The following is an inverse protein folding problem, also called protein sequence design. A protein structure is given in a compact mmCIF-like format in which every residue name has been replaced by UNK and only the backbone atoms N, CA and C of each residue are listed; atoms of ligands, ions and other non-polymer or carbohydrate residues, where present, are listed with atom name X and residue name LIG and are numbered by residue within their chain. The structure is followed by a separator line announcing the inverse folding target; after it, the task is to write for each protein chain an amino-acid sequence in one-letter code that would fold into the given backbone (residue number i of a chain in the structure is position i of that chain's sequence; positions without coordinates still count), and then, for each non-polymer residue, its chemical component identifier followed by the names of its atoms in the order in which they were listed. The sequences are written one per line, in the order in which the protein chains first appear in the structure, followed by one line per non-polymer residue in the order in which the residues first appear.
data_IF_595138756699
#
_entry.id   IF_595138756699
#
_cell.length_a   1.000
_cell.length_b   1.000
_cell.length_c   1.000
_cell.angle_alpha   90.00
_cell.angle_beta   90.00
_cell.angle_gamma   90.00
#
_symmetry.space_group_name_H-M   'P 1'
#
loop_
_entity.id
_entity.type
_entity.pdbx_description
1 polymer ?
#
# COMPACT_ATOMS: atom_id res chain seq x y z
N UNK A 1 70.53 22.48 17.85
CA UNK A 1 69.11 21.75 18.42
C UNK A 1 67.55 21.64 16.79
N UNK A 2 66.88 21.10 16.56
CA UNK A 2 65.75 20.86 15.71
C UNK A 2 64.91 21.76 15.92
N UNK A 3 64.07 21.93 15.35
CA UNK A 3 62.61 23.04 15.95
C UNK A 3 62.26 23.94 14.52
N UNK A 4 61.38 22.87 13.51
CA UNK A 4 60.70 23.50 12.28
C UNK A 4 60.11 24.41 12.65
N UNK A 5 60.11 25.51 11.55
CA UNK A 5 58.57 26.79 11.33
C UNK A 5 57.12 25.69 10.56
N UNK A 6 56.64 26.82 11.17
CA UNK A 6 55.01 26.22 10.38
C UNK A 6 54.45 27.56 10.65
N UNK A 7 53.35 27.72 9.43
CA UNK A 7 53.05 29.50 9.43
C UNK A 7 51.43 29.54 9.82
N UNK A 8 50.81 30.56 9.92
CA UNK A 8 49.62 31.37 9.65
C UNK A 8 48.49 30.66 8.99
N UNK A 9 47.03 31.11 9.37
CA UNK A 9 46.63 32.37 10.05
C UNK A 9 44.97 32.10 9.71
N UNK A 10 44.08 32.57 10.54
CA UNK A 10 42.83 32.38 10.40
C UNK A 10 42.11 32.64 9.83
N UNK A 11 40.76 32.28 9.16
CA UNK A 11 39.55 32.87 9.00
C UNK A 11 38.14 32.57 9.80
N UNK A 12 37.56 33.57 9.70
CA UNK A 12 36.15 33.73 10.94
C UNK A 12 35.22 33.43 10.14
N UNK A 13 34.06 32.96 10.55
CA UNK A 13 32.68 32.59 9.40
C UNK A 13 31.72 32.08 9.66
N UNK A 14 30.69 32.08 10.98
CA UNK A 14 29.47 31.81 11.01
C UNK A 14 28.56 30.80 11.68
N UNK A 15 27.47 31.03 12.18
CA UNK A 15 26.81 29.90 12.97
C UNK A 15 25.55 30.48 13.27
N UNK A 16 24.26 29.48 13.89
CA UNK A 16 23.53 28.07 13.29
C UNK A 16 23.09 27.86 12.59
N UNK A 17 21.77 28.04 12.30
CA UNK A 17 21.08 26.96 13.45
C UNK A 17 20.62 25.30 13.15
N UNK A 18 20.23 24.87 14.39
CA UNK A 18 19.35 23.87 14.30
C UNK A 18 18.15 23.41 13.73
N UNK A 19 18.29 22.05 12.84
CA UNK A 19 16.23 21.38 12.45
C UNK A 19 16.79 19.94 12.52
N UNK A 20 15.84 19.14 13.72
CA UNK A 20 16.13 18.03 13.97
C UNK A 20 14.70 17.41 12.53
N UNK A 21 14.95 16.39 12.13
CA UNK A 21 14.35 15.60 11.38
C UNK A 21 14.60 13.85 11.26
N UNK A 22 15.20 13.24 12.23
CA UNK A 22 15.25 11.95 12.82
C UNK A 22 13.86 11.02 13.18
N UNK A 23 12.99 11.97 13.56
CA UNK A 23 11.89 11.06 14.22
C UNK A 23 10.49 10.15 13.06
N UNK A 24 10.62 10.68 12.02
CA UNK A 24 9.45 10.46 10.63
C UNK A 24 9.40 8.41 11.33
N UNK A 25 10.23 8.02 10.79
CA UNK A 25 10.46 6.80 11.37
C UNK A 25 9.53 5.83 12.26
N UNK A 26 10.25 6.74 13.50
CA UNK A 26 9.41 5.82 14.77
C UNK A 26 8.20 6.28 14.88
N UNK A 27 7.18 7.00 14.21
CA UNK A 27 6.21 7.84 14.73
C UNK A 27 5.29 6.74 13.79
N UNK A 28 5.64 6.37 12.83
CA UNK A 28 4.64 5.17 12.10
C UNK A 28 4.63 4.24 12.60
N UNK A 29 5.77 3.32 13.49
CA UNK A 29 5.89 1.85 14.58
C UNK A 29 4.27 2.17 15.49
N UNK A 30 4.93 3.63 16.17
CA UNK A 30 3.79 4.06 17.31
C UNK A 30 2.60 3.96 17.00
N UNK A 31 1.74 4.44 16.03
CA UNK A 31 0.58 4.91 15.76
C UNK A 31 -0.04 3.15 15.51
N UNK A 32 0.55 2.48 15.51
CA UNK A 32 0.22 0.79 14.90
C UNK A 32 -0.69 0.05 16.03
N UNK A 33 -0.21 0.73 17.51
CA UNK A 33 -0.38 -0.23 18.79
C UNK A 33 -1.81 -0.12 19.34
N UNK A 34 -2.59 0.94 18.56
CA UNK A 34 -3.71 1.25 19.73
C UNK A 34 -4.76 0.78 18.98
N UNK A 35 -5.35 -0.14 17.99
CA UNK A 35 -6.29 -0.68 17.01
C UNK A 35 -5.85 -2.00 17.44
N UNK A 36 -7.13 -2.41 17.97
CA UNK A 36 -7.53 -4.05 18.38
C UNK A 36 -7.14 -5.01 16.99
N UNK A 37 -6.10 -5.26 16.50
CA UNK A 37 -5.86 -6.00 15.29
C UNK A 37 -6.58 -7.42 15.86
N UNK A 38 -7.64 -7.90 14.53
CA UNK A 38 -8.09 -8.71 14.11
C UNK A 38 -6.89 -10.29 14.30
N UNK A 39 -7.02 -11.07 15.20
CA UNK A 39 -5.94 -11.93 15.36
C UNK A 39 -5.41 -13.04 15.05
N UNK A 40 -5.76 -13.19 13.35
CA UNK A 40 -5.43 -13.88 12.25
C UNK A 40 -4.52 -13.67 11.03
N UNK A 41 -4.35 -12.11 11.44
CA UNK A 41 -3.22 -11.24 10.13
C UNK A 41 -2.05 -10.94 10.79
N UNK A 42 -1.64 -11.18 11.62
CA UNK A 42 -0.31 -10.37 12.67
C UNK A 42 0.77 -10.77 11.74
N UNK A 43 1.63 -9.56 11.29
CA UNK A 43 2.64 -9.42 10.81
C UNK A 43 2.46 -10.02 9.45
N UNK A 44 1.26 -9.66 8.69
CA UNK A 44 1.33 -9.50 7.18
C UNK A 44 0.98 -8.39 6.33
N UNK A 45 1.53 -8.50 5.16
CA UNK A 45 1.40 -7.64 4.37
C UNK A 45 0.65 -8.24 3.23
N UNK A 46 -0.08 -7.02 1.93
CA UNK A 46 -0.37 -7.72 0.82
C UNK A 46 0.01 -7.16 -0.64
N UNK A 47 0.56 -7.48 -1.33
CA UNK A 47 0.98 -6.81 -2.41
C UNK A 47 -0.35 -6.92 -3.85
N UNK A 48 -0.76 -6.16 -4.83
CA UNK A 48 -1.71 -5.92 -5.65
C UNK A 48 -0.91 -5.31 -6.88
N UNK A 49 -1.54 -5.68 -8.07
CA UNK A 49 -1.22 -5.47 -9.34
C UNK A 49 -2.04 -4.43 -9.96
N UNK A 50 -1.57 -3.67 -11.16
CA UNK A 50 -3.15 -3.00 -11.90
C UNK A 50 -4.00 -4.40 -12.67
N UNK A 51 -3.41 -5.33 -13.17
CA UNK A 51 -4.41 -6.13 -13.76
C UNK A 51 -4.90 -7.15 -12.81
N UNK A 52 -5.04 -6.72 -11.41
CA UNK A 52 -6.16 -7.12 -10.29
C UNK A 52 -5.78 -8.67 -9.57
N UNK A 53 -4.10 -8.98 -9.90
CA UNK A 53 -3.50 -10.03 -9.25
C UNK A 53 -3.01 -9.25 -7.32
N UNK A 54 -3.02 -10.44 -6.85
CA UNK A 54 -2.42 -10.28 -5.19
C UNK A 54 -2.33 -11.33 -4.58
N UNK A 55 -1.88 -11.20 -3.68
CA UNK A 55 -1.21 -12.28 -2.68
C UNK A 55 -0.71 -11.23 -1.02
N UNK A 56 -1.12 -12.26 0.13
CA UNK A 56 -0.26 -12.00 1.22
C UNK A 56 1.04 -12.78 1.44
N UNK A 57 1.91 -12.19 2.37
CA UNK A 57 2.94 -12.40 2.68
C UNK A 57 3.40 -11.85 4.41
N UNK A 58 4.25 -13.01 4.72
CA UNK A 58 4.87 -12.40 5.89
C UNK A 58 5.96 -11.55 5.77
N UNK A 59 5.58 -10.57 6.72
CA UNK A 59 6.74 -9.37 7.48
C UNK A 59 8.23 -10.07 7.38
N UNK A 60 8.61 -11.44 7.88
CA UNK A 60 8.91 -11.97 8.28
C UNK A 60 10.18 -12.35 6.87
N UNK A 61 9.08 -12.04 5.56
CA UNK A 61 10.03 -11.88 4.54
C UNK A 61 10.16 -10.80 3.84
N UNK A 62 10.20 -9.99 4.37
CA UNK A 62 10.95 -8.32 4.26
C UNK A 62 12.09 -7.89 5.43
N UNK A 63 12.03 -8.34 6.60
CA UNK A 63 13.35 -7.89 7.40
C UNK A 63 14.80 -8.25 6.37
N UNK A 64 14.87 -9.21 6.22
CA UNK A 64 16.50 -10.04 5.28
C UNK A 64 16.12 -9.58 3.71
N UNK A 65 16.83 -8.18 3.73
CA UNK A 65 17.19 -7.51 2.39
C UNK A 65 18.64 -7.70 1.95
N UNK A 66 19.15 -7.55 0.78
CA UNK A 66 20.63 -7.24 0.48
C UNK A 66 20.32 -5.70 0.40
N UNK A 67 21.12 -5.47 -0.52
CA UNK A 67 21.38 -3.83 -1.06
C UNK A 67 20.76 -3.58 -2.56
N UNK A 68 20.29 -4.87 -2.89
CA UNK A 68 19.84 -5.14 -4.38
C UNK A 68 17.71 -4.89 -3.88
N UNK A 69 17.74 -5.20 -2.50
CA UNK A 69 16.32 -5.32 -2.21
C UNK A 69 16.06 -6.47 -2.63
N UNK A 70 14.62 -7.39 -2.48
CA UNK A 70 14.14 -8.23 -2.40
C UNK A 70 12.89 -8.44 -3.53
N UNK A 71 12.78 -9.50 -4.40
CA UNK A 71 11.54 -9.29 -5.90
C UNK A 71 10.38 -9.93 -4.97
N UNK A 72 9.31 -9.21 -4.77
CA UNK A 72 8.30 -9.50 -3.78
C UNK A 72 7.24 -10.13 -5.07
N UNK A 73 6.79 -9.45 -6.03
CA UNK A 73 5.99 -9.66 -6.98
C UNK A 73 6.52 -10.21 -8.71
N UNK A 74 5.78 -10.74 -9.34
CA UNK A 74 6.03 -11.20 -10.49
C UNK A 74 5.11 -10.69 -11.52
N UNK A 75 5.77 -9.76 -11.74
CA UNK A 75 4.98 -8.94 -12.94
C UNK A 75 4.93 -9.62 -14.49
N UNK A 76 3.73 -9.33 -15.07
CA UNK A 76 3.95 -10.09 -16.68
C UNK A 76 3.05 -8.91 -17.88
N UNK A 77 2.66 -9.05 -18.64
CA UNK A 77 2.09 -8.41 -20.13
C UNK A 77 1.59 -6.87 -19.16
N UNK A 78 2.81 -6.18 -19.25
CA UNK A 78 3.11 -4.87 -18.85
C UNK A 78 2.23 -4.25 -17.47
N UNK A 79 1.63 -5.47 -16.30
CA UNK A 79 1.25 -5.00 -15.15
C UNK A 79 2.38 -4.93 -14.12
N UNK A 80 1.65 -3.81 -13.42
CA UNK A 80 2.77 -3.08 -12.51
C UNK A 80 1.88 -3.29 -11.19
N UNK A 81 2.78 -3.37 -10.14
CA UNK A 81 2.54 -2.97 -8.01
C UNK A 81 1.72 -1.84 -8.28
N UNK A 82 0.51 -1.95 -7.41
CA UNK A 82 -0.17 -0.41 -7.43
C UNK A 82 0.05 -0.17 -6.33
N UNK A 83 0.80 -1.07 -5.18
CA UNK A 83 0.68 -1.07 -3.70
C UNK A 83 0.51 -1.90 -2.94
N UNK A 84 1.27 -1.57 -1.91
CA UNK A 84 1.66 -2.57 -0.71
C UNK A 84 1.17 -1.90 0.81
N UNK A 85 0.41 -2.73 1.49
CA UNK A 85 -0.52 -2.53 2.75
C UNK A 85 -0.55 -3.81 4.16
N UNK A 86 -0.41 -3.62 5.33
CA UNK A 86 -0.31 -4.04 5.79
C UNK A 86 -1.82 -5.31 6.06
N UNK A 87 -2.26 -6.17 6.48
CA UNK A 87 -3.49 -6.72 6.52
C UNK A 87 -3.80 -6.56 7.87
N UNK A 88 -4.77 -5.76 8.28
CA UNK A 88 -5.54 -4.95 9.47
C UNK A 88 -7.08 -5.68 9.07
N UNK A 89 -7.70 -5.42 8.41
CA UNK A 89 -9.02 -6.05 8.51
C UNK A 89 -9.50 -7.71 7.77
N UNK A 90 -10.56 -7.70 7.88
CA UNK A 90 -11.02 -9.11 7.30
C UNK A 90 -11.78 -8.94 5.83
N UNK A 91 -11.65 -8.25 5.48
CA UNK A 91 -12.06 -7.67 4.08
C UNK A 91 -11.32 -6.48 3.35
N UNK A 92 -10.82 -6.43 2.43
CA UNK A 92 -10.52 -5.30 1.23
C UNK A 92 -11.40 -5.25 0.28
N UNK A 93 -11.68 -3.76 0.32
CA UNK A 93 -11.70 -2.67 -0.52
C UNK A 93 -11.08 -2.88 -1.75
N UNK A 94 -11.68 -2.81 -3.15
CA UNK A 94 -10.57 -3.35 -4.41
C UNK A 94 -11.44 -1.76 -5.73
N UNK A 95 -10.93 -1.13 -5.93
CA UNK A 95 -11.41 -0.38 -6.88
C UNK A 95 -10.78 -0.47 -8.38
N UNK A 96 -11.42 -0.39 -9.41
CA UNK A 96 -11.40 0.17 -10.89
C UNK A 96 -10.87 1.41 -11.49
N UNK A 97 -10.34 1.73 -12.33
CA UNK A 97 -10.31 3.28 -13.26
C UNK A 97 -11.55 3.43 -13.79
N UNK A 98 -12.66 2.43 -14.27
CA UNK A 98 -13.67 2.61 -14.74
C UNK A 98 -14.69 2.44 -13.89
N UNK A 99 -14.87 2.96 -12.69
CA UNK A 99 -15.63 2.75 -11.82
C UNK A 99 -15.94 1.72 -11.41
N UNK A 100 -15.81 0.51 -11.39
CA UNK A 100 -15.65 -0.42 -10.69
C UNK A 100 -15.32 -0.80 -9.43
N UNK A 101 -16.08 -1.49 -8.29
CA UNK A 101 -15.57 -2.00 -7.24
C UNK A 101 -16.31 -2.98 -6.50
N UNK A 102 -15.22 -3.80 -5.68
CA UNK A 102 -15.65 -5.18 -5.19
C UNK A 102 -15.03 -5.23 -3.50
N UNK A 103 -16.14 -5.52 -2.63
CA UNK A 103 -15.14 -6.15 -1.07
C UNK A 103 -15.40 -7.71 -1.78
N UNK A 104 -13.61 -8.31 -0.98
CA UNK A 104 -13.41 -9.32 -1.07
C UNK A 104 -13.06 -9.88 0.52
N UNK A 105 -13.60 -10.97 1.19
CA UNK A 105 -13.23 -11.84 2.19
C UNK A 105 -11.25 -11.62 2.30
N UNK A 106 -10.64 -11.43 3.56
CA UNK A 106 -9.31 -11.23 3.29
C UNK A 106 -8.97 -12.72 2.94
N UNK A 107 -9.35 -13.74 3.43
CA UNK A 107 -8.95 -15.07 3.79
C UNK A 107 -8.98 -15.85 2.53
N UNK A 108 -9.55 -15.75 1.47
CA UNK A 108 -9.64 -15.86 0.40
C UNK A 108 -8.13 -15.49 -0.44
N UNK A 109 -7.40 -14.84 -0.05
CA UNK A 109 -6.36 -14.00 -0.42
C UNK A 109 -5.18 -14.85 -0.23
N UNK A 110 -4.54 -15.55 -0.88
CA UNK A 110 -3.45 -16.56 -0.87
C UNK A 110 -2.24 -16.07 0.13
N UNK A 111 -1.71 -16.45 1.01
CA UNK A 111 -0.38 -16.36 1.50
C UNK A 111 0.59 -16.84 0.44
N UNK A 112 1.96 -16.18 0.41
CA UNK A 112 2.64 -16.64 -0.46
C UNK A 112 4.09 -16.73 0.96
N UNK A 113 5.36 -17.49 0.47
CA UNK A 113 6.26 -17.13 1.21
C UNK A 113 7.22 -16.73 0.59
N UNK A 114 7.49 -16.46 -0.84
CA UNK A 114 8.17 -15.94 -1.45
C UNK A 114 7.84 -15.14 -2.80
N UNK A 115 8.69 -14.95 -4.01
CA UNK A 115 7.91 -14.19 -4.85
C UNK A 115 7.12 -15.18 -5.66
N UNK A 116 5.95 -14.12 -6.37
CA UNK A 116 4.40 -15.23 -7.01
C UNK A 116 3.62 -13.77 -7.93
N UNK A 117 3.15 -14.52 -8.54
CA UNK A 117 2.04 -13.72 -9.72
C UNK A 117 0.93 -13.41 -8.62
N UNK A 118 0.85 -14.64 -7.50
CA UNK A 118 -0.40 -14.62 -6.60
C UNK A 118 -1.42 -14.75 -7.15
N UNK A 119 -3.05 -14.41 -6.49
CA UNK A 119 -4.21 -14.58 -7.03
C UNK A 119 -4.75 -13.60 -7.71
N UNK A 120 -5.82 -14.33 -8.60
CA UNK A 120 -7.26 -13.11 -9.17
C UNK A 120 -8.05 -12.63 -8.07
N UNK A 121 -7.85 -10.84 -7.80
CA UNK A 121 -8.94 -10.56 -6.71
C UNK A 121 -9.60 -10.12 -7.35
N UNK A 122 -10.05 -9.23 -8.94
CA UNK A 122 -10.58 -9.03 -9.46
C UNK A 122 -10.33 -9.08 -10.94
N UNK A 123 -11.05 -9.39 -11.90
CA UNK A 123 -10.44 -8.34 -12.94
C UNK A 123 -11.37 -7.70 -13.63
N UNK A 124 -10.10 -6.89 -13.94
CA UNK A 124 -11.01 -5.72 -14.59
C UNK A 124 -11.08 -5.36 -16.05
N UNK A 125 -10.49 -5.99 -16.91
CA UNK A 125 -11.41 -6.03 -18.03
C UNK A 125 -10.17 -5.23 -18.84
N UNK A 126 -11.16 -4.31 -19.70
CA UNK A 126 -10.52 -2.83 -19.99
C UNK A 126 -10.19 -1.50 -19.43
N UNK A 127 -10.32 -1.83 -17.68
CA UNK A 127 -9.90 -0.90 -16.87
C UNK A 127 -8.26 -1.55 -16.28
N UNK A 128 -8.02 -0.90 -15.35
CA UNK A 128 -7.13 -0.95 -14.54
C UNK A 128 -7.53 -0.59 -12.57
N UNK A 129 -6.52 -1.71 -11.87
CA UNK A 129 -7.40 -1.38 -10.66
C UNK A 129 -6.10 -0.67 -10.31
N UNK A 130 -7.06 0.52 -9.61
CA UNK A 130 -6.36 1.87 -9.00
C UNK A 130 -5.83 2.07 -7.43
N UNK A 131 -6.18 1.29 -6.84
CA UNK A 131 -6.07 1.07 -5.18
C UNK A 131 -6.93 0.12 -4.33
N UNK A 132 -6.96 -0.35 -3.31
CA UNK A 132 -7.39 -1.54 -2.72
C UNK A 132 -6.88 -0.79 -1.07
N UNK A 133 -7.94 -1.58 -0.37
CA UNK A 133 -8.20 -0.80 1.25
C UNK A 133 -8.81 -1.36 2.02
N UNK A 134 -7.90 -1.94 3.49
CA UNK A 134 -8.52 -2.72 4.24
C UNK A 134 -9.55 -2.28 5.12
N UNK A 135 -10.98 -3.21 5.46
CA UNK A 135 -12.10 -1.89 5.69
C UNK A 135 -13.05 -3.14 6.42
N UNK A 136 -13.54 -2.59 7.43
CA UNK A 136 -15.22 -3.52 8.23
C UNK A 136 -16.24 -3.19 7.02
N UNK A 137 -16.96 -4.35 7.30
CA UNK A 137 -18.28 -3.95 6.23
C UNK A 137 -18.90 -2.55 6.91
N UNK A 138 -18.95 -1.93 8.11
CA UNK A 138 -19.31 -0.47 8.81
C UNK A 138 -18.29 0.53 8.35
N UNK A 139 -17.52 0.52 7.56
CA UNK A 139 -16.29 1.41 7.37
C UNK A 139 -16.91 2.26 5.95
N UNK A 140 -16.60 3.30 5.85
CA UNK A 140 -16.60 4.49 4.84
C UNK A 140 -15.32 3.90 4.15
N UNK A 141 -15.44 4.39 2.98
CA UNK A 141 -14.55 4.66 2.06
C UNK A 141 -14.35 5.77 1.16
N UNK A 142 -13.29 6.77 0.64
CA UNK A 142 -13.44 7.96 -0.03
C UNK A 142 -12.69 7.73 -1.01
N UNK A 143 -13.39 7.94 -2.10
CA UNK A 143 -12.66 7.73 -3.66
C UNK A 143 -12.67 9.02 -4.35
N UNK A 144 -11.77 9.72 -5.16
CA UNK A 144 -11.24 10.82 -5.32
C UNK A 144 -11.41 10.41 -6.73
N UNK A 145 -12.07 11.35 -7.69
CA UNK A 145 -12.27 10.67 -9.04
C UNK A 145 -11.11 12.39 -9.69
N UNK A 146 -11.02 11.97 -11.39
CA UNK A 146 -10.46 12.74 -11.88
C UNK A 146 -11.20 14.22 -12.10
N UNK A 147 -12.02 14.60 -11.96
CA UNK A 147 -12.32 15.84 -11.56
C UNK A 147 -12.73 16.26 -10.28
N UNK A 148 -11.75 16.06 -9.60
CA UNK A 148 -11.26 16.59 -8.41
C UNK A 148 -12.51 16.08 -7.21
N UNK A 149 -13.62 15.84 -7.83
CA UNK A 149 -14.23 15.84 -6.49
C UNK A 149 -14.15 14.50 -5.80
N UNK A 150 -14.60 14.14 -4.71
CA UNK A 150 -14.48 13.33 -3.72
C UNK A 150 -16.13 12.28 -3.13
N UNK A 151 -15.62 10.95 -3.46
CA UNK A 151 -17.49 10.42 -3.04
C UNK A 151 -16.88 9.43 -1.76
N UNK A 152 -17.83 9.86 -0.85
CA UNK A 152 -17.57 8.62 0.31
C UNK A 152 -18.50 7.41 -0.04
N UNK A 153 -18.27 6.67 0.40
CA UNK A 153 -18.86 5.29 0.27
C UNK A 153 -19.25 3.94 1.11
N UNK A 154 -20.28 4.00 1.54
CA UNK A 154 -20.29 3.05 2.62
C UNK A 154 -20.02 1.70 2.16
N UNK A 155 -18.94 0.57 2.53
CA UNK A 155 -18.58 -0.58 2.52
C UNK A 155 -19.55 -1.49 2.54
N UNK A 156 -20.58 -1.28 2.91
CA UNK A 156 -22.18 -2.20 2.60
C UNK A 156 -22.65 -1.83 1.91
N UNK A 157 -22.79 -0.98 1.38
CA UNK A 157 -23.45 -0.81 0.00
C UNK A 157 -22.73 -1.65 -1.44
N UNK A 158 -21.40 -1.95 -1.72
CA UNK A 158 -20.94 -2.09 -2.48
C UNK A 158 -20.70 -3.87 -2.24
N UNK A 159 -21.01 -4.47 -3.15
CA UNK A 159 -21.14 -6.52 -3.44
C UNK A 159 -19.75 -6.76 -2.69
N UNK A 160 -20.31 -7.28 -1.55
CA UNK A 160 -19.32 -8.51 -0.73
C UNK A 160 -19.48 -9.66 -1.76
N UNK A 161 -18.04 -10.26 -2.73
CA UNK A 161 -17.96 -11.38 -3.76
C UNK A 161 -16.69 -12.16 -3.28
N UNK A 162 -16.53 -13.08 -3.92
CA UNK A 162 -15.72 -13.88 -4.21
C UNK A 162 -14.61 -13.29 -5.10
N UNK A 163 -13.59 -13.56 -4.82
CA UNK A 163 -11.55 -13.48 -5.55
C UNK A 163 -12.19 -13.71 -7.00
N UNK A 164 -11.18 -12.44 -8.02
CA UNK A 164 -12.11 -13.02 -9.49
C UNK A 164 -13.37 -12.87 -9.98
N UNK A 165 -14.15 -12.02 -9.20
CA UNK A 165 -15.51 -11.36 -9.76
C UNK A 165 -14.68 -10.02 -10.51
N UNK A 166 -15.89 -9.09 -10.92
CA UNK A 166 -15.45 -7.92 -11.60
C UNK A 166 -15.60 -6.70 -11.19
N UNK A 167 -16.19 -6.96 -9.78
CA UNK A 167 -17.39 -6.08 -8.96
C UNK A 167 -18.67 -5.50 -9.76
N UNK A 168 -19.01 -4.30 -8.57
CA UNK A 168 -20.20 -3.76 -9.41
C UNK A 168 -19.82 -2.07 -9.40
N UNK A 169 -20.95 -1.48 -10.72
CA UNK A 169 -20.55 -0.31 -10.59
C UNK A 169 -20.84 0.87 -9.98
N UNK A 170 -20.08 1.58 -9.11
CA UNK A 170 -19.98 2.57 -8.11
C UNK A 170 -20.45 4.01 -8.74
N UNK A 171 -19.44 4.36 -10.00
CA UNK A 171 -19.50 5.36 -11.18
C UNK A 171 -19.36 4.98 -12.14
N UNK A 172 -20.16 5.59 -12.81
CA UNK A 172 -20.41 5.34 -14.71
C UNK A 172 -19.63 6.18 -15.30
N UNK A 173 -19.76 7.48 -14.90
CA UNK A 173 -19.50 8.59 -16.06
C UNK A 173 -18.04 9.04 -15.59
N UNK A 174 -17.62 8.89 -14.10
CA UNK A 174 -16.16 9.73 -14.23
C UNK A 174 -14.98 8.48 -13.17
N UNK A 175 -13.75 8.51 -13.92
CA UNK A 175 -12.61 7.50 -13.57
C UNK A 175 -12.14 8.03 -12.09
N UNK A 176 -12.02 6.89 -11.26
CA UNK A 176 -11.58 6.97 -10.05
C UNK A 176 -10.07 6.50 -9.65
N UNK A 177 -9.55 8.17 -9.73
CA UNK A 177 -8.17 7.75 -9.56
C UNK A 177 -6.88 7.49 -8.40
N UNK A 178 -7.96 7.54 -7.10
CA UNK A 178 -7.10 6.83 -5.73
C UNK A 178 -8.24 6.68 -4.96
N UNK A 179 -8.18 5.62 -4.23
CA UNK A 179 -8.97 5.64 -2.94
C UNK A 179 -7.98 6.08 -1.62
N UNK A 180 -8.72 7.00 -0.62
CA UNK A 180 -8.39 7.60 0.58
C UNK A 180 -8.84 6.96 1.87
#
# INVERSE_FOLDING_TARGET
MLGMLSLMAPVEGSAPPDQSDSQTSMNFVKKMKKKKMSSNYKDEFMVVSANGFGFRFPLSKLSETTRSGRKIMNLKNNDRMIGLAPVIHSHVFLATSKGKAVVIPTDQITQLTGSGKGVILLKPGESSLVGFKFVTLKDKVTLVFDSENAKEITVKSVRLCNRGSQGVIISKRKSILKIN
#
